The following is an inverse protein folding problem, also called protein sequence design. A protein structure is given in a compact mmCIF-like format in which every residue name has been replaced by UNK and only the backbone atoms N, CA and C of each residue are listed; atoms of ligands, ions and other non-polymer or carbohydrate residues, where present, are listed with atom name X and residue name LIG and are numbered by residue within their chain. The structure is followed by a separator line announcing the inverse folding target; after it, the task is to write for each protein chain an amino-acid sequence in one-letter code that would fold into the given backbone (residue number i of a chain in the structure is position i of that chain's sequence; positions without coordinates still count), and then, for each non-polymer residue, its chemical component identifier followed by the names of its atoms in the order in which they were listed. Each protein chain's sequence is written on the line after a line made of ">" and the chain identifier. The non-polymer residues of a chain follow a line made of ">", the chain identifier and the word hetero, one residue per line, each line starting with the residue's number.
data_IF_754965234767
#
_entry.id   IF_754965234767
#
_cell.length_a   1.000
_cell.length_b   1.000
_cell.length_c   1.000
_cell.angle_alpha   90.00
_cell.angle_beta   90.00
_cell.angle_gamma   90.00
#
_symmetry.space_group_name_H-M   'P 1'
#
loop_
_entity.id
_entity.type
_entity.pdbx_description
1 polymer ?
#
# COMPACT_ATOMS: atom_id res chain seq x y z
N UNK A 1 -3.89 21.64 1.68
CA UNK A 1 -5.32 22.71 1.37
C UNK A 1 -6.33 23.52 2.85
N UNK A 2 -6.25 22.82 3.88
CA UNK A 2 -6.90 23.24 4.64
C UNK A 2 -6.20 24.62 5.30
N UNK A 3 -4.52 24.53 5.96
CA UNK A 3 -4.47 25.42 6.38
C UNK A 3 -4.17 26.83 5.55
N UNK A 4 -3.89 26.72 4.09
CA UNK A 4 -4.30 27.61 3.30
C UNK A 4 -5.78 28.32 3.22
N UNK A 5 -6.40 27.55 2.85
CA UNK A 5 -8.36 27.87 2.86
C UNK A 5 -8.31 28.65 4.69
N UNK A 6 -7.49 28.50 5.80
CA UNK A 6 -8.22 29.22 7.06
C UNK A 6 -7.30 30.26 7.21
N UNK A 7 -6.47 30.17 6.62
CA UNK A 7 -4.94 31.29 6.76
C UNK A 7 -5.57 32.74 5.22
N UNK A 8 -6.72 32.50 3.97
CA UNK A 8 -6.93 33.08 3.42
C UNK A 8 -5.84 33.18 2.07
N UNK A 9 -4.96 32.34 2.38
CA UNK A 9 -3.71 31.95 1.59
C UNK A 9 -4.34 31.30 0.37
N UNK A 10 -3.67 31.81 -1.57
CA UNK A 10 -3.61 31.31 -2.52
C UNK A 10 -3.05 30.27 -2.20
N UNK A 11 -3.55 28.78 -3.18
CA UNK A 11 -2.62 27.57 -3.33
C UNK A 11 -1.86 27.79 -4.26
N UNK A 12 -0.46 27.31 -3.93
CA UNK A 12 0.62 27.67 -5.21
C UNK A 12 -0.01 26.91 -6.27
N UNK A 13 0.45 27.62 -7.69
CA UNK A 13 -0.06 27.35 -8.98
C UNK A 13 1.07 25.86 -9.33
N UNK A 14 1.66 25.73 -8.73
CA UNK A 14 2.86 24.26 -9.31
C UNK A 14 2.99 23.35 -8.24
N UNK A 15 1.87 23.39 -7.31
CA UNK A 15 1.72 22.33 -6.34
C UNK A 15 0.54 21.67 -6.98
N UNK A 16 0.43 20.14 -6.87
CA UNK A 16 -0.85 19.95 -6.78
C UNK A 16 -0.59 19.15 -5.36
N UNK A 17 -2.04 19.34 -5.05
CA UNK A 17 -2.38 18.76 -3.78
C UNK A 17 -3.31 17.64 -3.98
N UNK A 18 -3.01 15.91 -2.92
CA UNK A 18 -3.99 14.98 -3.12
C UNK A 18 -4.86 14.97 -2.43
N UNK A 19 -4.95 16.05 -1.39
CA UNK A 19 -5.70 16.31 -0.33
C UNK A 19 -6.78 17.39 -0.47
N UNK A 20 -8.07 17.29 0.20
CA UNK A 20 -9.14 18.37 -0.07
C UNK A 20 -8.79 18.93 1.42
N UNK A 21 -9.35 20.16 1.13
CA UNK A 21 -9.86 21.55 2.59
C UNK A 21 -10.61 20.39 3.20
N UNK A 22 -10.73 20.64 4.54
CA UNK A 22 -11.69 20.00 5.59
C UNK A 22 -12.46 21.12 6.32
N UNK A 23 -12.22 22.00 5.70
CA UNK A 23 -12.86 23.19 6.60
C UNK A 23 -14.44 23.20 6.03
N UNK A 24 -15.15 22.55 4.67
CA UNK A 24 -16.29 22.31 5.16
C UNK A 24 -17.41 21.34 5.84
N UNK A 25 -16.25 20.31 6.10
CA UNK A 25 -16.53 19.84 7.10
C UNK A 25 -16.50 19.89 8.71
N UNK A 26 -15.63 20.56 8.94
CA UNK A 26 -15.52 21.89 10.34
C UNK A 26 -16.66 22.88 10.55
N UNK A 27 -17.41 22.79 9.23
CA UNK A 27 -18.71 23.58 9.10
C UNK A 27 -19.92 23.10 9.49
N UNK A 28 -20.14 21.84 9.15
CA UNK A 28 -21.15 20.40 8.88
C UNK A 28 -21.72 20.32 7.76
N UNK A 29 -20.70 21.04 6.52
CA UNK A 29 -21.01 21.01 5.13
C UNK A 29 -20.54 19.37 4.43
N UNK A 30 -20.92 19.01 3.67
CA UNK A 30 -20.63 18.15 3.01
C UNK A 30 -18.74 18.15 2.71
N UNK A 31 -18.39 17.01 2.66
CA UNK A 31 -16.99 17.02 1.71
C UNK A 31 -16.83 16.64 0.50
N UNK A 32 -16.54 17.47 -0.89
CA UNK A 32 -16.56 17.23 -2.33
C UNK A 32 -15.97 16.19 -2.28
N UNK A 33 -15.63 15.25 -1.71
CA UNK A 33 -14.95 13.54 -1.71
C UNK A 33 -16.37 12.42 -1.74
N UNK A 34 -15.93 11.78 -2.93
CA UNK A 34 -16.98 10.60 -3.57
C UNK A 34 -16.16 9.69 -3.22
N UNK A 35 -14.95 9.70 -3.17
CA UNK A 35 -14.17 8.16 -3.01
C UNK A 35 -12.92 8.60 -2.06
N UNK A 36 -12.44 7.20 -1.37
CA UNK A 36 -10.98 7.32 -0.92
C UNK A 36 -10.19 5.90 -1.48
N UNK A 37 -9.32 6.32 -1.92
CA UNK A 37 -8.27 5.35 -2.22
C UNK A 37 -7.12 4.36 -0.92
N UNK A 38 -6.76 3.25 -0.79
CA UNK A 38 -6.20 2.87 -0.48
C UNK A 38 -5.10 1.88 -0.92
N UNK A 39 -3.67 2.27 -1.31
CA UNK A 39 -2.83 1.57 -2.04
C UNK A 39 -1.49 1.06 -1.54
N UNK A 40 -1.75 -0.85 -1.88
CA UNK A 40 -0.34 -1.39 -0.96
C UNK A 40 -0.14 -1.91 -1.91
N UNK A 41 1.05 -1.80 -2.78
CA UNK A 41 1.57 -2.64 -4.09
C UNK A 41 2.50 -4.01 -3.59
N UNK A 42 2.70 -4.25 -2.29
CA UNK A 42 3.88 -4.85 -1.68
C UNK A 42 3.36 -5.91 -1.54
N UNK A 43 4.18 -7.36 -1.76
CA UNK A 43 3.88 -8.76 -1.16
C UNK A 43 5.37 -8.52 -0.03
N UNK A 44 4.67 -8.60 1.79
CA UNK A 44 5.31 -8.57 2.42
C UNK A 44 5.70 -9.90 2.80
N UNK A 45 6.97 -9.99 3.15
CA UNK A 45 7.20 -11.79 3.94
C UNK A 45 7.13 -11.37 5.05
N UNK A 46 6.00 -11.29 5.99
CA UNK A 46 5.17 -11.03 7.49
C UNK A 46 4.57 -12.42 7.74
N UNK A 47 4.78 -12.46 8.78
CA UNK A 47 3.61 -13.87 9.57
C UNK A 47 2.11 -13.47 8.96
N UNK A 48 1.76 -12.63 9.26
CA UNK A 48 0.30 -11.72 8.66
C UNK A 48 0.55 -11.57 7.39
N UNK A 49 0.83 -12.74 6.72
CA UNK A 49 0.94 -12.25 5.39
C UNK A 49 -0.50 -11.47 4.52
N UNK A 50 0.24 -10.02 4.29
CA UNK A 50 -0.64 -8.96 3.13
C UNK A 50 -0.49 -9.27 1.92
N UNK A 51 -1.18 -9.54 1.25
CA UNK A 51 -0.97 -9.65 -0.68
C UNK A 51 -1.31 -8.17 -1.23
N UNK A 52 -0.10 -7.70 -2.50
CA UNK A 52 -0.59 -6.26 -3.09
C UNK A 52 -2.18 -6.18 -3.14
N UNK A 53 -2.44 -5.19 -2.73
CA UNK A 53 -3.96 -5.05 -2.85
C UNK A 53 -4.26 -3.14 -2.75
N UNK A 54 -5.72 -2.95 -3.36
CA UNK A 54 -5.90 -2.06 -3.88
C UNK A 54 -7.42 -1.96 -2.86
N UNK A 55 -8.10 -0.91 -2.15
CA UNK A 55 -9.06 -0.59 -2.07
C UNK A 55 -9.99 1.01 -1.98
N UNK A 56 -11.15 1.00 -2.91
CA UNK A 56 -11.83 2.22 -2.68
C UNK A 56 -13.03 2.13 -1.59
N UNK A 57 -12.99 3.15 -1.43
CA UNK A 57 -14.35 3.42 -0.34
C UNK A 57 -15.41 4.22 -0.62
N UNK A 58 -16.48 4.03 -0.88
CA UNK A 58 -17.25 5.24 -1.32
C UNK A 58 -18.72 4.96 -1.39
N UNK A 59 -19.52 6.36 -0.93
CA UNK A 59 -20.66 5.81 -0.13
C UNK A 59 -20.36 4.94 1.05
N UNK A 60 -21.63 3.75 1.06
CA UNK A 60 -21.66 2.88 2.25
C UNK A 60 -20.58 1.57 1.76
N UNK A 61 -20.06 1.52 0.23
CA UNK A 61 -19.37 0.10 -0.57
C UNK A 61 -17.80 0.35 -0.30
N UNK A 62 -17.21 -0.54 0.35
CA UNK A 62 -15.41 -0.90 0.16
C UNK A 62 -15.73 -1.55 -0.81
N UNK A 63 -14.55 -1.53 -1.58
CA UNK A 63 -14.17 -2.85 -2.47
C UNK A 63 -12.70 -2.86 -2.28
N UNK A 64 -12.09 -4.32 -2.28
CA UNK A 64 -10.95 -4.42 -2.33
C UNK A 64 -10.66 -5.20 -3.24
N UNK A 65 -9.38 -4.33 -3.88
CA UNK A 65 -9.05 -5.80 -4.99
C UNK A 65 -7.93 -6.67 -4.64
N UNK A 66 -7.61 -7.50 -4.41
CA UNK A 66 -6.10 -8.94 -4.25
C UNK A 66 -5.85 -9.01 -5.69
N UNK A 67 -4.31 -8.30 -6.13
CA UNK A 67 -3.51 -8.60 -7.41
C UNK A 67 -3.30 -9.82 -7.31
N UNK A 68 -3.72 -11.03 -8.44
CA UNK A 68 -3.85 -12.16 -9.21
C UNK A 68 -3.58 -13.76 -7.68
N UNK A 69 -5.08 -12.62 -6.98
CA UNK A 69 -5.20 -13.76 -6.25
C UNK A 69 -6.93 -14.63 -6.62
N UNK A 70 -6.95 -14.59 -7.49
CA UNK A 70 -8.15 -15.22 -8.24
C UNK A 70 -7.37 -16.42 -9.16
N UNK A 71 -8.37 -16.69 -9.69
CA UNK A 71 -8.56 -18.07 -10.77
C UNK A 71 -7.71 -17.58 -11.83
N UNK A 72 -6.53 -18.43 -12.07
CA UNK A 72 -6.01 -18.23 -13.51
C UNK A 72 -5.24 -16.87 -13.46
N UNK A 73 -4.55 -16.38 -12.58
CA UNK A 73 -3.19 -15.35 -12.16
C UNK A 73 -4.40 -14.07 -11.95
N UNK A 74 -6.28 -13.90 -12.20
CA UNK A 74 -7.12 -12.84 -12.43
C UNK A 74 -7.32 -12.33 -11.24
N UNK A 75 -7.28 -10.53 -11.08
CA UNK A 75 -7.79 -10.24 -9.82
C UNK A 75 -8.97 -10.28 -8.88
N UNK A 76 -8.77 -10.98 -7.58
CA UNK A 76 -9.88 -11.45 -6.53
C UNK A 76 -10.44 -10.12 -5.94
N UNK A 77 -11.62 -10.13 -5.96
CA UNK A 77 -12.29 -8.96 -5.18
C UNK A 77 -13.08 -9.04 -4.07
N UNK A 78 -12.88 -8.66 -3.37
CA UNK A 78 -14.06 -8.31 -1.95
C UNK A 78 -15.02 -7.24 -1.68
N UNK A 79 -16.24 -7.41 -1.56
CA UNK A 79 -17.31 -6.22 -1.36
C UNK A 79 -17.92 -6.01 -0.38
N UNK A 80 -17.20 -4.91 0.29
CA UNK A 80 -18.34 -5.09 2.00
C UNK A 80 -19.26 -3.56 1.74
N UNK A 81 -20.45 -3.61 2.66
CA UNK A 81 -21.24 -2.86 2.47
C UNK A 81 -21.12 -2.65 4.09
N UNK A 82 -20.53 -1.36 4.45
CA UNK A 82 -20.20 -0.89 5.50
C UNK A 82 -21.25 0.03 6.68
N UNK A 83 -22.37 0.09 6.22
CA UNK A 83 -23.10 0.84 6.50
C UNK A 83 -24.01 -0.19 7.57
N UNK A 84 -23.88 -1.57 7.37
CA UNK A 84 -24.62 -2.56 7.69
C UNK A 84 -23.50 -3.63 8.21
N UNK A 85 -22.23 -3.80 7.72
CA UNK A 85 -21.25 -4.58 8.32
C UNK A 85 -19.73 -3.60 8.14
N UNK A 86 -19.90 -2.79 9.55
CA UNK A 86 -18.27 -2.29 9.57
C UNK A 86 -17.40 -3.21 10.02
N UNK A 87 -17.52 -4.19 10.48
CA UNK A 87 -16.65 -5.46 10.50
C UNK A 87 -15.99 -6.10 9.13
N UNK A 88 -16.58 -5.65 8.26
CA UNK A 88 -16.33 -6.05 7.03
C UNK A 88 -16.20 -8.00 7.22
N UNK A 89 -17.32 -8.43 7.29
CA UNK A 89 -17.32 -9.94 7.87
C UNK A 89 -18.25 -10.99 7.09
N UNK A 90 -18.87 -10.17 6.28
CA UNK A 90 -19.53 -10.83 4.65
C UNK A 90 -19.03 -9.91 3.51
N UNK A 91 -18.18 -11.05 2.69
CA UNK A 91 -18.07 -10.64 1.40
C UNK A 91 -19.54 -11.01 0.54
N UNK A 92 -19.45 -9.67 -0.16
CA UNK A 92 -20.57 -9.73 -0.64
C UNK A 92 -20.32 -9.14 -2.87
N UNK A 93 -19.21 -9.94 -2.86
CA UNK A 93 -19.03 -9.39 -4.57
C UNK A 93 -19.11 -10.65 -5.27
N UNK A 94 -19.77 -11.45 -4.45
CA UNK A 94 -20.71 -12.44 -5.60
C UNK A 94 -22.12 -12.03 -6.04
N UNK A 95 -22.51 -11.13 -4.86
CA UNK A 95 -23.96 -10.95 -5.35
C UNK A 95 -23.84 -9.47 -5.92
N UNK A 96 -23.03 -8.72 -5.78
CA UNK A 96 -23.45 -7.57 -6.76
C UNK A 96 -21.96 -7.24 -7.82
N UNK A 97 -22.10 -8.10 -8.58
CA UNK A 97 -21.44 -8.06 -9.47
C UNK A 97 -20.89 -6.51 -10.12
N UNK A 98 -22.19 -5.72 -10.70
CA UNK A 98 -22.29 -4.58 -11.09
C UNK A 98 -21.37 -3.42 -10.70
N UNK A 99 -21.92 -3.62 -9.16
CA UNK A 99 -21.03 -2.48 -7.46
C UNK A 99 -19.59 -2.66 -7.94
N UNK A 100 -19.44 -4.36 -7.83
CA UNK A 100 -17.96 -4.92 -8.00
C UNK A 100 -17.24 -3.69 -9.11
N UNK A 101 -17.78 -4.26 -10.24
CA UNK A 101 -17.31 -4.13 -11.82
C UNK A 101 -17.09 -2.46 -11.58
N UNK A 102 -18.07 -1.20 -11.39
CA UNK A 102 -18.47 0.23 -11.40
C UNK A 102 -16.77 0.60 -10.01
N UNK A 103 -16.78 0.00 -9.13
CA UNK A 103 -15.44 0.42 -8.49
C UNK A 103 -14.28 -0.05 -8.24
N UNK A 104 -14.34 -1.38 -9.21
CA UNK A 104 -13.19 -1.52 -9.41
C UNK A 104 -12.62 -0.70 -11.01
N UNK A 105 -13.50 -0.16 -11.86
CA UNK A 105 -12.83 0.88 -12.78
C UNK A 105 -12.46 2.30 -11.68
N UNK A 106 -13.46 2.58 -10.65
CA UNK A 106 -12.58 3.35 -10.20
C UNK A 106 -10.94 3.53 -9.27
N UNK A 107 -10.70 2.12 -9.34
CA UNK A 107 -9.73 1.51 -8.23
C UNK A 107 -8.62 1.60 -10.17
N UNK A 108 -8.74 1.38 -10.95
CA UNK A 108 -8.16 1.63 -12.10
C UNK A 108 -7.73 2.89 -12.44
N UNK A 109 -9.04 3.94 -12.40
CA UNK A 109 -9.22 5.28 -13.07
C UNK A 109 -7.55 5.83 -12.13
N UNK A 110 -8.01 5.44 -10.38
CA UNK A 110 -7.12 5.55 -9.57
C UNK A 110 -5.51 5.68 -9.45
N UNK A 111 -5.26 4.57 -10.30
CA UNK A 111 -4.59 3.39 -10.69
C UNK A 111 -3.25 4.48 -12.24
N UNK A 112 -4.00 4.70 -13.06
CA UNK A 112 -4.26 5.33 -14.28
C UNK A 112 -3.21 6.85 -14.00
N UNK A 113 -4.15 7.63 -13.18
CA UNK A 113 -4.43 9.26 -13.11
C UNK A 113 -2.99 9.18 -11.90
N UNK A 114 -2.47 8.13 -11.17
CA UNK A 114 -1.45 8.60 -10.12
C UNK A 114 -0.35 7.80 -10.63
N UNK A 115 -0.30 7.32 -11.52
CA UNK A 115 0.86 6.49 -12.62
C UNK A 115 1.41 5.63 -10.96
N UNK A 116 0.36 4.67 -10.66
CA UNK A 116 0.55 4.00 -9.72
C UNK A 116 1.90 2.85 -9.97
N UNK A 117 2.34 2.12 -9.19
CA UNK A 117 3.44 0.68 -9.46
C UNK A 117 2.09 0.32 -9.59
N UNK A 118 2.29 -1.21 -10.61
CA UNK A 118 1.13 -2.08 -10.61
C UNK A 118 1.70 -3.15 -9.88
N UNK A 119 1.44 -4.19 -9.11
CA UNK A 119 2.13 -5.79 -9.16
C UNK A 119 2.08 -6.36 -10.23
N UNK A 120 3.38 -6.96 -10.89
CA UNK A 120 3.52 -8.01 -11.81
C UNK A 120 3.38 -9.45 -11.23
N UNK A 121 2.90 -10.75 -11.63
CA UNK A 121 3.48 -12.09 -11.00
C UNK A 121 4.97 -12.38 -11.16
N UNK A 122 5.32 -12.92 -10.29
CA UNK A 122 6.56 -13.14 -10.12
C UNK A 122 6.81 -14.82 -11.52
N UNK A 123 7.58 -14.20 -12.35
CA UNK A 123 7.94 -15.21 -13.55
C UNK A 123 8.68 -16.53 -13.30
N UNK A 124 8.88 -16.26 -11.75
CA UNK A 124 10.20 -17.15 -11.43
C UNK A 124 9.66 -18.35 -10.06
N UNK A 125 8.30 -17.64 -9.90
CA UNK A 125 6.94 -18.42 -8.83
C UNK A 125 7.30 -19.86 -8.98
N UNK A 126 7.26 -20.45 -8.13
CA UNK A 126 7.57 -22.29 -8.60
C UNK A 126 6.25 -22.51 -7.50
N UNK A 127 5.17 -22.59 -7.26
CA UNK A 127 3.92 -23.46 -6.44
C UNK A 127 4.65 -24.63 -5.40
N UNK A 128 5.27 -25.58 -6.14
CA UNK A 128 5.80 -26.61 -5.32
C UNK A 128 6.85 -26.13 -4.43
N UNK A 129 7.42 -24.81 -4.91
CA UNK A 129 8.59 -25.17 -3.23
C UNK A 129 8.29 -23.62 -2.81
N UNK A 130 6.79 -23.56 -2.97
CA UNK A 130 6.27 -22.29 -2.08
C UNK A 130 6.27 -22.95 -0.42
N UNK A 131 6.73 -22.26 0.13
CA UNK A 131 6.02 -22.83 1.65
C UNK A 131 5.33 -21.64 2.64
N UNK A 132 4.37 -21.51 2.38
CA UNK A 132 3.90 -20.56 3.73
C UNK A 132 4.26 -20.60 5.24
N UNK A 133 4.00 -21.31 5.65
CA UNK A 133 4.51 -21.42 6.91
C UNK A 133 5.73 -20.84 7.25
N UNK A 134 7.07 -21.03 6.35
CA UNK A 134 8.08 -20.32 6.35
C UNK A 134 8.50 -18.78 5.84
N UNK A 135 6.92 -17.88 5.19
CA UNK A 135 6.87 -16.64 5.21
C UNK A 135 7.19 -16.00 6.64
N UNK A 136 8.06 -14.76 6.33
CA UNK A 136 8.65 -14.08 7.86
C UNK A 136 9.67 -14.88 9.02
N UNK A 137 9.65 -16.45 8.72
CA UNK A 137 10.55 -16.94 9.42
C UNK A 137 11.97 -17.16 8.93
N UNK A 138 11.77 -17.36 7.68
CA UNK A 138 13.23 -17.42 6.96
C UNK A 138 14.47 -16.28 6.93
N UNK A 139 13.93 -14.77 7.50
CA UNK A 139 14.24 -13.51 7.59
C UNK A 139 14.93 -13.73 9.31
N UNK A 140 14.36 -14.17 10.04
CA UNK A 140 14.81 -14.27 11.60
C UNK A 140 15.93 -15.16 11.62
N UNK A 141 16.13 -16.64 11.40
CA UNK A 141 17.00 -17.43 10.93
C UNK A 141 18.20 -17.03 10.07
N UNK A 142 18.17 -15.65 8.83
CA UNK A 142 19.42 -15.62 8.27
C UNK A 142 20.47 -14.28 9.53
N UNK A 143 19.57 -13.38 9.81
CA UNK A 143 19.72 -12.58 11.28
C UNK A 143 20.66 -13.29 12.51
N UNK A 144 19.93 -14.71 12.72
CA UNK A 144 20.78 -14.91 14.08
C UNK A 144 22.11 -15.74 12.96
N UNK A 145 21.55 -16.52 12.17
CA UNK A 145 23.20 -16.97 11.73
C UNK A 145 24.65 -15.69 11.63
N UNK A 146 24.02 -14.61 11.41
CA UNK A 146 25.25 -13.45 11.28
C UNK A 146 25.26 -12.99 11.89
N UNK A 147 25.30 -13.54 13.69
CA UNK A 147 25.80 -12.78 14.74
C UNK A 147 26.59 -14.01 15.43
N UNK A 148 26.85 -15.15 14.66
CA UNK A 148 27.59 -16.28 15.43
C UNK A 148 29.14 -16.43 14.37
N UNK A 149 28.90 -15.64 13.47
CA UNK A 149 30.18 -16.22 12.70
C UNK A 149 31.39 -14.83 12.71
N UNK A 150 30.93 -14.17 13.53
CA UNK A 150 32.13 -13.20 13.77
C UNK A 150 32.77 -13.08 15.41
N UNK A 151 33.42 -14.28 15.88
CA UNK A 151 34.39 -14.34 16.96
C UNK A 151 35.22 -15.32 16.34
N UNK A 152 36.08 -15.07 15.38
CA UNK A 152 37.64 -15.35 15.06
C UNK A 152 38.94 -14.16 15.21
N UNK A 153 39.63 -14.00 16.26
CA UNK A 153 40.72 -13.20 16.30
C UNK A 153 41.44 -12.71 15.41
N UNK A 154 41.59 -11.77 14.83
CA UNK A 154 42.84 -11.07 13.82
C UNK A 154 43.24 -10.17 14.11
N UNK A 155 44.51 -9.70 14.89
CA UNK A 155 44.83 -8.54 14.98
C UNK A 155 45.29 -7.92 13.73
N UNK A 156 45.28 -6.46 13.64
CA UNK A 156 45.99 -5.65 12.82
C UNK A 156 45.33 -4.76 11.97
N UNK A 157 45.75 -3.53 12.43
CA UNK A 157 45.77 -2.07 11.98
C UNK A 157 44.69 -1.00 11.44
N UNK A 158 44.56 -0.32 11.96
CA UNK A 158 43.76 0.61 11.92
C UNK A 158 43.60 1.55 10.42
N UNK A 159 42.86 1.70 9.10
CA UNK A 159 42.78 2.39 8.27
C UNK A 159 41.17 3.39 8.38
N UNK A 160 41.27 4.29 8.38
CA UNK A 160 40.17 5.26 8.63
C UNK A 160 38.96 5.17 7.75
N UNK A 161 38.13 4.43 8.15
CA UNK A 161 36.85 4.96 6.71
C UNK A 161 36.23 6.00 6.85
N UNK A 162 36.25 7.05 6.04
CA UNK A 162 35.24 8.40 5.64
C UNK A 162 34.10 7.95 5.79
N UNK A 163 33.11 8.11 6.93
CA UNK A 163 31.75 7.73 6.73
C UNK A 163 30.94 9.04 5.45
N UNK A 164 30.53 8.55 4.39
CA UNK A 164 29.99 8.85 3.38
C UNK A 164 28.22 8.81 4.11
N UNK A 165 27.68 10.34 4.51
CA UNK A 165 26.68 10.48 4.47
C UNK A 165 25.74 10.99 2.89
N UNK A 166 24.80 10.12 2.94
CA UNK A 166 24.12 10.39 1.38
C UNK A 166 23.03 11.81 1.28
N UNK A 167 22.88 12.31 2.43
CA UNK A 167 22.51 13.56 2.86
C UNK A 167 22.76 14.42 3.09
N UNK A 168 24.37 15.00 2.62
CA UNK A 168 25.01 16.30 2.65
C UNK A 168 24.98 17.04 1.45
N UNK A 169 23.92 18.23 1.74
CA UNK A 169 23.43 18.92 0.29
C UNK A 169 24.31 19.97 -0.35
N UNK A 170 25.69 19.78 0.04
CA UNK A 170 27.02 20.87 -0.14
C UNK A 170 27.78 20.05 -1.09
N UNK A 171 27.36 19.38 -2.67
CA UNK A 171 27.97 19.60 -3.72
C UNK A 171 27.60 19.78 -4.95
N UNK A 172 27.01 20.67 -5.43
CA UNK A 172 26.59 21.07 -7.25
C UNK A 172 27.93 20.75 -7.69
#
# INVERSE_FOLDING_TARGET
>A
PTLLEVLALAQPDDVAFDGLSIVPALRGEPLGRDAIFTWFPHATAVPDWLPPAAAVHSGDWKLIRLFHEGEAGAHRHLLYDLANDIGETTDLSARFPETVAELDTRIEDFLVETDAVRPIPNPQFDPAQYRPELVGKAQLKRAGEKKTAGKGKGTGRAKANVDHDPFDPVLQ
#
